data_IF_041761286844
#
_entry.id   IF_041761286844
#
_cell.length_a   1.000
_cell.length_b   1.000
_cell.length_c   1.000
_cell.angle_alpha   90.00
_cell.angle_beta   90.00
_cell.angle_gamma   90.00
#
_symmetry.space_group_name_H-M   'P 1'
#
loop_
_entity.id
_entity.type
_entity.pdbx_description
1 polymer ?
#
# COMPACT_ATOMS: atom_id res chain seq x y z
N UNK A 1 -10.23 16.04 -13.33
CA UNK A 1 -9.91 16.80 -12.51
C UNK A 1 -8.93 15.72 -11.39
N UNK A 2 -7.72 15.79 -11.30
CA UNK A 2 -6.87 15.14 -10.65
C UNK A 2 -7.19 16.08 -8.99
N UNK A 3 -7.84 15.41 -8.42
CA UNK A 3 -7.95 15.72 -6.60
C UNK A 3 -7.10 14.98 -5.78
N UNK A 4 -5.95 15.69 -6.26
CA UNK A 4 -4.82 15.36 -5.27
C UNK A 4 -5.70 15.72 -3.54
N UNK A 5 -5.72 15.23 -3.01
CA UNK A 5 -6.35 15.35 -1.74
C UNK A 5 -5.22 14.72 -0.75
N UNK A 6 -4.91 15.10 0.74
CA UNK A 6 -4.24 14.56 1.19
C UNK A 6 -5.52 13.90 2.30
N UNK A 7 -5.04 12.73 3.01
CA UNK A 7 -6.09 12.25 3.68
C UNK A 7 -5.09 11.32 4.93
N UNK A 8 -5.76 11.54 6.45
CA UNK A 8 -5.45 11.28 7.23
C UNK A 8 -6.20 10.45 7.85
N UNK A 9 -6.44 9.02 8.05
CA UNK A 9 -7.41 7.76 8.48
C UNK A 9 -6.54 7.43 9.74
N UNK A 10 -7.57 7.40 10.63
CA UNK A 10 -7.12 6.90 11.99
C UNK A 10 -7.65 5.55 12.11
N UNK A 11 -8.96 5.08 12.20
CA UNK A 11 -8.87 3.96 12.08
C UNK A 11 -10.24 3.44 10.94
N UNK A 12 -10.07 3.10 9.83
CA UNK A 12 -11.33 2.49 9.33
C UNK A 12 -11.22 1.77 7.51
N UNK A 13 -11.33 1.99 6.76
CA UNK A 13 -11.18 2.19 5.32
C UNK A 13 -11.55 3.21 4.23
N UNK A 14 -10.35 3.00 3.17
CA UNK A 14 -10.67 4.31 2.78
C UNK A 14 -10.47 3.41 0.61
N UNK A 15 -10.86 4.04 -0.13
CA UNK A 15 -10.89 3.73 -1.64
C UNK A 15 -10.54 5.76 -2.29
N UNK A 16 -9.04 5.44 -2.48
CA UNK A 16 -8.63 6.76 -3.38
C UNK A 16 -7.90 6.63 -4.70
N UNK A 17 -7.73 7.97 -5.47
CA UNK A 17 -7.72 7.65 -7.06
C UNK A 17 -6.72 8.63 -6.96
N UNK A 18 -5.29 8.76 -7.15
CA UNK A 18 -4.50 10.02 -7.27
C UNK A 18 -4.69 10.77 -6.04
N UNK A 19 -3.72 10.14 -4.42
CA UNK A 19 -3.66 10.98 -3.59
C UNK A 19 -2.49 10.91 -2.63
N UNK A 20 -2.38 11.55 -1.61
CA UNK A 20 -1.34 10.64 -0.58
C UNK A 20 -2.12 10.53 0.74
N UNK A 21 -1.82 9.44 1.29
CA UNK A 21 -2.34 9.23 2.20
C UNK A 21 -1.77 8.77 3.46
N UNK A 22 -2.34 9.06 4.77
CA UNK A 22 -1.64 8.34 6.39
C UNK A 22 -2.47 7.49 6.35
N UNK A 23 -2.51 6.11 6.62
CA UNK A 23 -3.50 5.13 7.65
C UNK A 23 -2.62 4.55 8.40
N UNK A 24 -3.28 5.03 10.33
CA UNK A 24 -2.74 4.12 11.39
C UNK A 24 -3.33 3.05 11.00
N UNK A 25 -4.61 2.55 11.37
CA UNK A 25 -5.02 1.29 11.38
C UNK A 25 -6.51 1.00 10.63
N UNK A 26 -5.84 0.39 9.50
CA UNK A 26 -6.91 -0.20 8.64
C UNK A 26 -6.74 -0.75 7.20
N UNK A 27 -7.77 -0.58 6.26
CA UNK A 27 -7.60 -0.93 5.07
C UNK A 27 -7.92 -0.06 3.84
N UNK A 28 -7.26 -0.14 2.74
CA UNK A 28 -6.93 0.35 1.70
C UNK A 28 -7.24 0.04 0.51
N UNK A 29 -7.95 0.58 -0.43
CA UNK A 29 -8.08 0.74 -2.25
C UNK A 29 -7.65 1.48 -2.70
N UNK A 30 -6.20 1.75 -3.58
CA UNK A 30 -5.36 2.90 -3.96
C UNK A 30 -5.13 2.63 -5.29
N UNK A 31 -5.12 3.29 -6.41
CA UNK A 31 -4.67 3.83 -7.28
C UNK A 31 -3.93 5.11 -7.73
N UNK A 32 -2.62 4.65 -8.39
CA UNK A 32 -1.56 5.89 -8.28
C UNK A 32 -1.44 6.98 -7.22
N UNK A 33 -1.02 6.19 -6.27
CA UNK A 33 -1.21 6.86 -4.93
C UNK A 33 0.20 7.06 -4.31
N UNK A 34 0.37 7.81 -3.23
CA UNK A 34 1.82 7.64 -2.21
C UNK A 34 1.31 7.26 -1.06
N UNK A 35 1.75 6.49 -0.52
CA UNK A 35 0.54 6.45 0.86
C UNK A 35 1.68 5.58 2.19
N UNK A 36 1.61 5.81 3.36
CA UNK A 36 2.06 5.23 4.52
C UNK A 36 1.26 4.51 5.16
N UNK A 37 1.02 2.94 5.66
CA UNK A 37 0.11 2.28 6.48
C UNK A 37 0.77 1.80 8.04
N UNK A 38 0.67 2.14 8.88
CA UNK A 38 0.97 1.13 9.92
C UNK A 38 0.49 0.02 10.29
N UNK A 39 -0.63 -0.24 10.37
CA UNK A 39 -1.29 -1.18 10.95
C UNK A 39 -2.64 -1.77 10.05
N UNK A 40 -2.12 -2.84 8.93
CA UNK A 40 -3.48 -2.54 7.89
C UNK A 40 -2.95 -3.42 6.40
N UNK A 41 -4.15 -3.47 5.69
CA UNK A 41 -4.02 -4.51 4.50
C UNK A 41 -4.09 -3.33 3.53
N UNK A 42 -3.47 -3.55 2.23
CA UNK A 42 -3.82 -2.27 1.01
C UNK A 42 -3.34 -3.46 -0.20
N UNK A 43 -4.79 -2.83 -1.18
CA UNK A 43 -4.73 -3.29 -2.64
C UNK A 43 -4.55 -2.05 -3.36
N UNK A 44 -3.37 -2.39 -3.91
CA UNK A 44 -2.62 -1.09 -4.64
C UNK A 44 -2.18 -1.48 -6.01
N UNK A 45 -2.69 -0.29 -6.88
CA UNK A 45 -1.93 -0.19 -8.92
C UNK A 45 -1.17 1.33 -8.20
N UNK A 46 -0.38 0.57 -9.54
CA UNK A 46 1.02 2.05 -9.83
C UNK A 46 1.14 2.81 -8.46
N UNK A 47 1.40 2.65 -7.46
CA UNK A 47 1.48 3.31 -6.10
C UNK A 47 3.28 2.89 -5.17
N UNK A 48 3.32 3.96 -4.78
CA UNK A 48 4.89 3.90 -3.43
C UNK A 48 4.17 3.80 -2.64
N UNK A 49 4.37 2.54 -1.55
CA UNK A 49 3.88 2.48 -0.25
C UNK A 49 4.88 2.16 1.06
N UNK A 50 4.23 2.67 2.13
CA UNK A 50 5.13 2.07 3.11
C UNK A 50 4.11 1.57 3.91
N UNK A 51 4.12 -0.10 4.50
CA UNK A 51 3.53 -0.44 5.67
C UNK A 51 4.53 -0.98 6.96
N UNK A 52 3.44 -0.57 8.01
CA UNK A 52 4.11 -1.13 8.83
C UNK A 52 4.17 -2.69 9.01
N UNK A 53 3.13 -2.90 9.63
CA UNK A 53 2.39 -4.00 10.39
C UNK A 53 0.93 -4.58 9.18
N UNK A 54 1.17 -5.87 8.61
CA UNK A 54 0.27 -6.17 7.65
C UNK A 54 0.24 -6.80 6.60
N UNK A 55 -0.26 -6.73 5.54
CA UNK A 55 -0.79 -7.54 4.02
C UNK A 55 -0.70 -6.54 3.24
N UNK A 56 -0.19 -7.04 1.60
CA UNK A 56 -0.24 -5.94 0.85
C UNK A 56 -0.87 -6.78 -0.66
N UNK A 57 -1.39 -6.25 -1.04
CA UNK A 57 -1.58 -6.91 -2.92
C UNK A 57 -1.27 -5.33 -3.79
N UNK A 58 -0.49 -5.75 -4.82
CA UNK A 58 0.15 -4.24 -5.32
C UNK A 58 0.37 -4.99 -6.94
N UNK A 59 0.20 -4.20 -7.68
CA UNK A 59 0.30 -4.25 -9.53
C UNK A 59 1.16 -2.91 -9.51
N UNK A 60 2.57 -2.95 -10.32
CA UNK A 60 3.38 -1.80 -10.58
C UNK A 60 3.67 -1.05 -9.39
N UNK A 61 3.93 -1.46 -8.50
CA UNK A 61 4.17 -0.90 -7.22
C UNK A 61 5.65 -0.83 -6.89
N UNK A 62 6.15 0.22 -5.69
CA UNK A 62 7.34 0.68 -4.95
C UNK A 62 6.73 0.38 -3.53
N UNK A 63 7.03 -0.90 -3.27
CA UNK A 63 6.55 -1.02 -1.64
C UNK A 63 7.96 -1.22 -0.86
N UNK A 64 7.66 -0.88 0.83
CA UNK A 64 8.42 -1.30 1.92
C UNK A 64 7.64 -1.88 2.72
N UNK A 65 7.40 -3.02 3.76
CA UNK A 65 7.01 -3.96 4.22
C UNK A 65 7.58 -4.03 5.96
N UNK A 66 7.39 -3.16 6.94
CA UNK A 66 8.29 -3.76 8.33
C UNK A 66 7.92 -5.40 8.26
N UNK A 67 6.96 -5.10 8.82
CA UNK A 67 6.44 -6.95 9.36
C UNK A 67 4.84 -7.56 8.61
N UNK A 68 5.22 -8.70 7.78
CA UNK A 68 3.88 -9.15 7.01
C UNK A 68 3.99 -9.58 5.59
N UNK A 69 3.30 -9.15 4.82
CA UNK A 69 2.89 -10.70 3.71
C UNK A 69 2.78 -9.34 2.49
N UNK A 70 3.25 -9.94 1.45
CA UNK A 70 3.26 -9.06 0.65
C UNK A 70 2.60 -10.08 -1.20
N UNK A 71 1.89 -9.64 -2.03
CA UNK A 71 1.22 -10.82 -3.06
C UNK A 71 1.98 -9.01 -4.11
N UNK A 72 2.91 -9.57 -5.04
CA UNK A 72 2.76 -8.71 -6.38
C UNK A 72 3.23 -9.16 -7.95
N UNK A 73 2.80 -7.77 -8.49
CA UNK A 73 3.01 -8.74 -9.91
C UNK A 73 3.74 -6.93 -10.62
N UNK A 74 4.83 -7.12 -10.92
CA UNK A 74 5.81 -5.81 -11.87
C UNK A 74 6.31 -5.00 -10.92
N UNK A 75 6.01 -5.68 -9.09
CA UNK A 75 6.97 -4.72 -8.65
C UNK A 75 7.89 -4.76 -7.87
N UNK A 76 8.32 -3.62 -7.37
CA UNK A 76 9.87 -3.89 -6.18
C UNK A 76 9.55 -3.70 -5.36
N UNK A 77 9.52 -4.52 -4.33
CA UNK A 77 9.59 -4.76 -2.89
C UNK A 77 10.69 -5.00 -1.45
N UNK A 78 10.43 -4.29 -0.77
CA UNK A 78 11.30 -4.76 0.65
C UNK A 78 10.73 -5.46 1.13
N UNK A 79 11.04 -6.54 2.23
CA UNK A 79 10.54 -6.86 3.83
C UNK A 79 11.46 -7.01 4.57
N UNK A 80 11.41 -6.80 5.31
CA UNK A 80 12.19 -7.17 7.21
C UNK A 80 12.03 -7.97 7.31
N UNK A 81 10.29 -8.28 8.02
CA UNK A 81 9.70 -9.20 8.86
C UNK A 81 8.60 -10.29 8.08
N UNK A 82 9.03 -11.32 7.04
CA UNK A 82 7.34 -11.47 6.27
C UNK A 82 8.14 -12.54 5.49
N UNK A 83 7.10 -12.39 4.48
CA UNK A 83 6.86 -13.14 2.98
C UNK A 83 6.66 -12.34 1.79
N UNK A 84 7.27 -12.67 0.87
CA UNK A 84 7.15 -11.67 -0.61
C UNK A 84 6.90 -13.19 -1.75
N UNK A 85 5.40 -13.03 -2.15
CA UNK A 85 5.30 -13.59 -3.33
C UNK A 85 5.10 -12.95 -4.90
N UNK A 86 6.24 -12.78 -5.35
CA UNK A 86 5.86 -12.08 -6.98
C UNK A 86 6.12 -12.87 -7.97
N UNK A 87 5.34 -12.42 -8.63
CA UNK A 87 4.93 -12.86 -9.96
C UNK A 87 5.16 -11.81 -11.29
N UNK A 88 6.23 -12.40 -11.94
CA UNK A 88 6.59 -11.61 -13.32
C UNK A 88 6.19 -12.24 -14.42
N UNK A 89 5.34 -12.28 -15.67
CA UNK A 89 5.17 -12.99 -16.58
C UNK A 89 6.60 -13.10 -17.00
#
# INVERSE_FOLDING_TARGET
MMQQSEALIDHGSAMMQCCVTRIDHGSAMMQCCVTTIDHGSAMMQCCVTTIDHGSAMMQCCVTTIDHGSAMMQCCVTTIDHGSAMMYHP
#
